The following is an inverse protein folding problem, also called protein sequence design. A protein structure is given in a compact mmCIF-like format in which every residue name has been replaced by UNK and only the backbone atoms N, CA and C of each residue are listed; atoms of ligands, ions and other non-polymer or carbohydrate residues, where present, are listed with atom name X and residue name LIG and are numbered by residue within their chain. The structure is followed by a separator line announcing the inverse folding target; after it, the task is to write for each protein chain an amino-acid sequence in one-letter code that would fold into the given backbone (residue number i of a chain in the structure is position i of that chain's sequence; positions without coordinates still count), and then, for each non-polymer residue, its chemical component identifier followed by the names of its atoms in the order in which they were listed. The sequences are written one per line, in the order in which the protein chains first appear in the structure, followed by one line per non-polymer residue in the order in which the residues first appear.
data_IF_787589930399
#
_entry.id   IF_787589930399
#
_cell.length_a   1.000
_cell.length_b   1.000
_cell.length_c   1.000
_cell.angle_alpha   90.00
_cell.angle_beta   90.00
_cell.angle_gamma   90.00
#
_symmetry.space_group_name_H-M   'P 1'
#
loop_
_entity.id
_entity.type
_entity.pdbx_description
1 polymer ?
#
# COMPACT_ATOMS: atom_id res chain seq x y z
N UNK A 1 -14.63 10.68 -3.53
CA UNK A 1 -13.13 10.17 -3.75
C UNK A 1 -13.90 8.51 -3.91
N UNK A 2 -13.12 7.50 -4.62
CA UNK A 2 -13.29 5.80 -4.63
C UNK A 2 -11.76 5.55 -3.95
N UNK A 3 -11.94 4.23 -3.29
CA UNK A 3 -10.55 3.16 -3.65
C UNK A 3 -10.69 2.62 -4.42
N UNK A 4 -8.99 2.52 -5.54
CA UNK A 4 -9.19 1.87 -6.45
C UNK A 4 -8.27 0.67 -6.10
N UNK A 5 -7.48 0.78 -5.22
CA UNK A 5 -6.34 0.11 -5.07
C UNK A 5 -5.61 -0.11 -3.80
N UNK A 6 -5.93 -1.35 -2.96
CA UNK A 6 -4.65 -1.16 -1.78
C UNK A 6 -3.26 -1.82 -2.18
N UNK A 7 -2.02 -1.38 -1.64
CA UNK A 7 -0.84 -1.44 -1.81
C UNK A 7 -0.51 -2.46 -0.45
N UNK A 8 -0.04 -3.09 -0.56
CA UNK A 8 0.53 -4.00 0.87
C UNK A 8 1.97 -4.67 0.56
N UNK A 9 2.76 -4.74 1.65
CA UNK A 9 3.73 -5.57 1.59
C UNK A 9 4.71 -5.61 3.10
N UNK A 10 5.71 -6.42 3.16
CA UNK A 10 5.82 -7.08 4.41
C UNK A 10 4.95 -7.39 5.30
N UNK A 11 3.26 -7.61 5.59
CA UNK A 11 2.59 -7.62 6.29
C UNK A 11 1.60 -9.07 6.64
N UNK A 12 2.05 -9.73 7.53
CA UNK A 12 1.75 -11.29 7.73
C UNK A 12 1.81 -12.11 6.39
N UNK A 13 0.08 -12.29 5.79
CA UNK A 13 0.59 -13.58 4.26
C UNK A 13 0.91 -12.55 2.98
N UNK A 14 0.66 -11.11 3.10
CA UNK A 14 1.23 -10.29 1.87
C UNK A 14 2.70 -9.97 1.76
N UNK A 15 3.36 -10.63 1.70
CA UNK A 15 5.15 -9.93 1.38
C UNK A 15 5.29 -9.10 0.47
N UNK A 16 5.63 -9.61 -0.60
CA UNK A 16 5.64 -8.61 -1.77
C UNK A 16 5.44 -9.53 -2.78
N UNK A 17 4.85 -8.82 -3.68
CA UNK A 17 4.69 -9.45 -5.71
C UNK A 17 5.82 -10.06 -5.77
N UNK A 18 6.00 -11.39 -5.65
CA UNK A 18 7.19 -12.01 -6.04
C UNK A 18 6.99 -12.29 -7.41
N UNK A 19 5.90 -12.54 -7.91
CA UNK A 19 5.63 -12.78 -9.86
C UNK A 19 6.44 -11.15 -10.22
N UNK A 20 5.60 -9.85 -9.76
CA UNK A 20 6.17 -8.88 -10.54
C UNK A 20 7.86 -8.83 -10.53
N UNK A 21 8.32 -8.67 -8.95
CA UNK A 21 10.00 -9.18 -8.78
C UNK A 21 10.29 -9.55 -9.86
N UNK A 22 9.64 -10.59 -10.18
CA UNK A 22 10.83 -11.66 -11.42
C UNK A 22 10.69 -11.23 -12.45
N UNK A 23 9.44 -10.61 -12.97
CA UNK A 23 9.35 -10.44 -14.21
C UNK A 23 10.37 -9.43 -15.36
N UNK A 24 10.76 -10.26 -16.40
CA UNK A 24 11.97 -9.75 -16.91
C UNK A 24 12.01 -8.10 -17.60
N UNK A 25 10.75 -7.81 -17.28
CA UNK A 25 10.35 -6.49 -18.42
C UNK A 25 9.51 -5.79 -16.78
N UNK A 26 10.01 -6.34 -15.53
CA UNK A 26 9.34 -5.57 -14.20
C UNK A 26 10.33 -3.89 -14.24
N UNK A 27 9.04 -3.09 -14.22
CA UNK A 27 9.71 -1.08 -13.67
C UNK A 27 8.84 -1.42 -12.76
N UNK A 28 9.79 -0.58 -11.86
CA UNK A 28 9.41 -0.60 -9.99
C UNK A 28 9.11 0.96 -10.55
N UNK A 29 8.23 1.23 -9.92
CA UNK A 29 7.44 2.31 -9.67
C UNK A 29 8.20 2.79 -7.97
N UNK A 30 7.64 4.41 -8.43
CA UNK A 30 8.99 4.98 -7.16
C UNK A 30 8.97 4.44 -5.96
N UNK A 31 7.55 4.28 -5.20
CA UNK A 31 7.48 3.56 -3.99
C UNK A 31 7.89 2.00 -3.87
N UNK A 32 8.32 1.20 -4.72
CA UNK A 32 8.32 -0.09 -5.10
C UNK A 32 9.85 -0.43 -4.30
N UNK A 33 10.65 0.68 -4.68
CA UNK A 33 12.47 0.78 -4.39
C UNK A 33 12.35 1.29 -2.92
N UNK A 34 13.33 0.60 -2.02
CA UNK A 34 13.55 0.21 -0.56
C UNK A 34 14.76 1.55 -0.66
N UNK A 35 15.41 1.81 0.75
CA UNK A 35 16.23 3.19 0.37
C UNK A 35 17.47 2.47 0.25
N UNK A 36 17.72 1.07 0.46
CA UNK A 36 19.47 0.62 -0.30
C UNK A 36 18.95 0.59 -1.43
N UNK A 37 18.45 0.85 -2.41
CA UNK A 37 18.20 0.97 -3.95
C UNK A 37 17.38 -0.96 -4.45
N UNK A 38 17.11 -1.67 -3.12
CA UNK A 38 16.27 -2.68 -3.65
C UNK A 38 14.89 -3.08 -3.86
N UNK A 39 15.23 -3.36 -5.08
CA UNK A 39 13.29 -3.69 -5.82
C UNK A 39 12.33 -4.77 -4.77
N UNK A 40 11.04 -4.24 -4.29
CA UNK A 40 10.14 -4.55 -3.60
C UNK A 40 8.90 -4.49 -4.01
N UNK A 41 8.46 -4.95 -5.17
CA UNK A 41 7.17 -4.51 -5.12
C UNK A 41 5.96 -4.84 -4.20
N UNK A 42 4.69 -3.63 -4.00
CA UNK A 42 4.04 -4.20 -3.20
C UNK A 42 2.98 -4.78 -4.01
N UNK A 43 2.18 -5.83 -3.34
CA UNK A 43 1.06 -6.76 -3.84
C UNK A 43 0.60 -5.84 -3.76
N UNK A 44 -0.24 -5.72 -5.18
CA UNK A 44 -1.83 -4.47 -5.23
C UNK A 44 -3.01 -5.39 -5.58
N UNK A 45 -4.12 -5.02 -4.87
CA UNK A 45 -5.42 -5.50 -4.60
C UNK A 45 -5.98 -4.46 -5.06
N UNK A 46 -6.28 -4.68 -6.40
CA UNK A 46 -7.73 -3.78 -6.62
C UNK A 46 -8.76 -4.21 -6.05
N UNK A 47 -9.62 -2.69 -5.85
CA UNK A 47 -11.10 -2.40 -5.41
C UNK A 47 -11.81 -2.04 -6.31
N UNK A 48 -12.51 -2.71 -6.56
CA UNK A 48 -14.05 -2.63 -7.48
C UNK A 48 -14.88 -1.27 -7.11
N UNK A 49 -15.34 -0.41 -7.47
CA UNK A 49 -16.05 0.71 -7.32
C UNK A 49 -17.14 0.07 -6.40
N UNK A 50 -18.17 -0.88 -7.29
CA UNK A 50 -19.59 -1.16 -6.54
C UNK A 50 -19.06 -2.25 -5.58
N UNK A 51 -18.30 -3.23 -5.97
CA UNK A 51 -18.21 -4.51 -5.00
C UNK A 51 -17.01 -5.48 -5.55
N UNK A 52 -15.98 -5.41 -4.40
CA UNK A 52 -15.43 -6.49 -4.76
C UNK A 52 -15.51 -7.73 -3.60
N UNK A 53 -15.11 -9.00 -4.02
CA UNK A 53 -15.98 -10.39 -3.67
C UNK A 53 -14.08 -10.62 -2.92
N UNK A 54 -13.89 -10.55 -1.73
CA UNK A 54 -12.44 -11.48 -0.78
C UNK A 54 -13.06 -12.86 -0.25
N UNK A 55 -12.82 -13.85 -1.19
CA UNK A 55 -12.46 -14.80 -0.70
C UNK A 55 -11.66 -15.55 -0.60
N UNK A 56 -11.57 -16.84 0.40
CA UNK A 56 -9.99 -17.14 0.48
C UNK A 56 -10.43 -18.65 1.46
N UNK A 57 -9.60 -19.57 1.92
CA UNK A 57 -9.27 -20.59 2.69
C UNK A 57 -9.56 -19.62 3.94
N UNK A 58 -9.77 -20.61 5.22
CA UNK A 58 -9.00 -19.71 6.74
C UNK A 58 -7.78 -19.65 6.58
N UNK A 59 -6.98 -18.59 7.28
CA UNK A 59 -5.77 -17.88 7.20
C UNK A 59 -5.25 -17.03 6.28
N UNK A 60 -5.81 -17.19 4.54
CA UNK A 60 -5.66 -16.52 3.69
C UNK A 60 -5.60 -15.44 3.85
N UNK A 61 -5.52 -14.27 4.60
CA UNK A 61 -5.50 -12.88 4.68
C UNK A 61 -6.65 -12.14 4.44
N UNK A 62 -7.95 -12.74 4.62
CA UNK A 62 -9.14 -11.88 4.26
C UNK A 62 -9.22 -10.77 5.18
N UNK A 63 -9.39 -10.74 6.36
CA UNK A 63 -9.37 -10.12 7.25
C UNK A 63 -8.18 -9.19 7.32
N UNK A 64 -6.64 -9.73 6.99
CA UNK A 64 -5.56 -8.67 7.50
C UNK A 64 -5.62 -7.48 5.77
N UNK A 65 -6.32 -8.07 4.60
CA UNK A 65 -6.78 -7.25 3.45
C UNK A 65 -7.42 -5.68 4.50
N UNK A 66 -8.38 -5.48 4.97
CA UNK A 66 -9.33 -4.65 5.55
C UNK A 66 -8.09 -4.02 7.01
N UNK A 67 -7.76 -4.94 7.60
CA UNK A 67 -6.75 -4.27 8.55
C UNK A 67 -5.61 -2.92 7.80
N UNK A 68 -5.28 -3.76 6.62
CA UNK A 68 -3.94 -3.10 6.12
C UNK A 68 -4.77 -1.52 5.06
N UNK A 69 -5.65 -1.43 4.86
CA UNK A 69 -6.76 -0.50 4.22
C UNK A 69 -6.76 0.83 5.63
N UNK A 70 -7.14 -0.03 6.93
CA UNK A 70 -7.74 0.91 7.94
C UNK A 70 -5.61 1.12 8.33
N UNK A 71 -5.15 0.36 8.16
CA UNK A 71 -3.52 0.95 8.93
C UNK A 71 -3.11 1.83 8.02
N UNK A 72 -3.47 1.67 6.53
CA UNK A 72 -2.84 3.03 4.96
C UNK A 72 -3.73 4.16 5.49
N UNK A 73 -4.75 4.32 6.25
CA UNK A 73 -6.13 5.26 7.04
C UNK A 73 -5.13 6.20 7.84
N UNK A 74 -4.35 5.51 8.82
CA UNK A 74 -3.88 5.65 9.80
C UNK A 74 -4.80 5.63 11.06
N UNK A 75 -6.11 4.67 10.96
CA UNK A 75 -7.11 4.47 12.10
C UNK A 75 -6.51 3.34 12.71
N UNK A 76 -5.78 2.40 12.36
CA UNK A 76 -4.90 1.37 12.93
C UNK A 76 -3.42 1.81 13.19
N UNK A 77 -2.92 1.08 14.07
CA UNK A 77 -1.52 1.38 14.03
C UNK A 77 -0.74 -0.42 14.00
N UNK A 78 -0.07 -0.74 13.06
CA UNK A 78 0.75 -1.66 12.46
C UNK A 78 1.78 -2.15 13.90
N UNK A 79 2.14 -3.19 14.38
CA UNK A 79 3.13 -3.51 14.72
C UNK A 79 4.02 -4.16 14.59
N UNK A 80 5.42 -4.09 14.95
CA UNK A 80 6.53 -5.57 14.29
C UNK A 80 6.21 -6.61 14.41
N UNK A 81 5.52 -7.34 15.24
CA UNK A 81 4.77 -8.43 15.24
C UNK A 81 4.08 -8.98 13.83
N UNK A 82 3.36 -7.99 13.26
CA UNK A 82 2.77 -8.16 11.75
C UNK A 82 3.70 -8.16 10.78
N UNK A 83 4.91 -7.94 10.74
CA UNK A 83 5.85 -8.05 10.03
C UNK A 83 5.49 -9.36 8.95
N UNK A 84 6.13 -9.58 8.07
CA UNK A 84 6.12 -10.86 7.31
C UNK A 84 7.43 -11.38 7.84
N UNK A 85 7.41 -12.96 8.47
CA UNK A 85 8.14 -13.35 8.97
C UNK A 85 8.96 -14.22 8.19
N UNK A 86 8.01 -14.21 6.09
CA UNK A 86 8.72 -14.56 5.36
C UNK A 86 9.63 -13.66 4.81
N UNK A 87 9.92 -12.26 5.16
CA UNK A 87 10.49 -11.15 4.41
C UNK A 87 11.71 -11.56 4.87
N UNK A 88 12.90 -11.04 3.72
CA UNK A 88 14.40 -11.33 3.93
C UNK A 88 14.58 -10.14 4.80
N UNK A 89 13.49 -9.34 4.99
CA UNK A 89 14.14 -8.15 5.90
C UNK A 89 13.92 -8.40 7.43
N UNK A 90 13.76 -9.54 7.83
CA UNK A 90 12.59 -10.02 9.32
C UNK A 90 13.68 -10.16 9.94
N UNK A 91 14.92 -10.78 9.59
CA UNK A 91 16.28 -10.87 10.07
C UNK A 91 17.38 -10.31 10.37
N UNK A 92 17.07 -9.17 9.32
CA UNK A 92 18.64 -8.19 9.10
C UNK A 92 17.90 -6.70 9.26
N UNK A 93 17.59 -6.89 10.22
CA UNK A 93 17.48 -5.02 10.69
C UNK A 93 17.58 -5.41 12.38
N UNK A 94 18.60 -4.12 12.35
CA UNK A 94 18.88 -3.89 14.00
C UNK A 94 17.70 -2.79 14.73
N UNK A 95 16.74 -2.33 14.05
CA UNK A 95 15.30 -2.35 14.11
C UNK A 95 14.06 -2.96 13.81
N UNK A 96 13.03 -3.38 15.22
CA UNK A 96 11.54 -4.04 14.14
C UNK A 96 11.48 -2.59 12.98
N UNK A 97 11.06 -3.82 11.94
CA UNK A 97 10.40 -2.72 10.76
C UNK A 97 8.57 -3.44 10.86
N UNK A 98 8.26 -2.17 10.69
CA UNK A 98 6.63 -2.35 10.49
C UNK A 98 6.26 -2.50 8.86
N UNK A 99 5.06 -3.18 9.17
CA UNK A 99 4.68 -3.49 7.62
C UNK A 99 4.54 -1.71 6.40
N UNK A 100 4.14 -1.93 5.00
CA UNK A 100 3.97 -0.86 4.69
C UNK A 100 2.95 -0.97 3.77
N UNK A 101 2.18 0.07 3.56
CA UNK A 101 0.55 0.43 3.47
C UNK A 101 0.48 1.05 2.36
N UNK A 102 -0.32 0.99 1.23
CA UNK A 102 -0.63 2.20 0.59
C UNK A 102 -2.14 2.22 0.09
N UNK A 103 -2.88 2.94 -0.02
CA UNK A 103 -4.03 2.96 -1.21
C UNK A 103 -3.80 4.64 -2.57
N UNK A 104 -4.75 3.69 -3.50
CA UNK A 104 -5.11 4.55 -4.55
C UNK A 104 -6.53 5.12 -4.39
N UNK A 105 -6.62 6.88 -4.31
CA UNK A 105 -7.92 6.92 -4.88
C UNK A 105 -8.16 7.64 -5.96
N UNK A 106 -9.14 7.81 -6.51
CA UNK A 106 -9.70 8.32 -7.98
C UNK A 106 -10.84 8.53 -7.78
N UNK A 107 -11.39 9.14 -9.15
CA UNK A 107 -12.71 10.09 -8.88
C UNK A 107 -12.96 11.31 -7.37
N UNK A 108 -12.06 12.10 -7.46
CA UNK A 108 -12.10 12.96 -6.16
C UNK A 108 -13.46 13.92 -6.81
N UNK A 109 -14.33 14.46 -5.82
CA UNK A 109 -15.01 15.51 -6.30
C UNK A 109 -14.52 16.92 -6.53
N UNK A 110 -14.96 17.99 -6.54
CA UNK A 110 -14.54 19.84 -6.33
C UNK A 110 -13.19 20.04 -5.06
N UNK A 111 -14.61 19.51 -4.40
CA UNK A 111 -13.93 19.82 -2.57
C UNK A 111 -13.07 18.78 -2.06
N UNK A 112 -12.85 17.67 -2.48
CA UNK A 112 -11.74 16.66 -2.44
C UNK A 112 -10.21 16.81 -3.02
N UNK A 113 -10.73 17.19 -4.59
CA UNK A 113 -9.40 18.06 -5.01
C UNK A 113 -8.76 19.20 -4.56
N UNK A 114 -9.61 20.42 -3.99
CA UNK A 114 -8.94 20.96 -3.48
C UNK A 114 -8.09 20.58 -2.46
N UNK A 115 -8.74 19.96 -1.47
CA UNK A 115 -8.35 19.35 0.01
C UNK A 115 -7.00 18.91 -0.19
N UNK A 116 -6.98 17.84 -1.27
CA UNK A 116 -5.63 17.36 -1.55
C UNK A 116 -4.66 18.28 -2.23
N UNK A 117 -5.36 19.18 -3.08
CA UNK A 117 -4.31 19.92 -3.78
C UNK A 117 -4.05 21.06 -2.78
N UNK A 118 -4.64 21.08 -1.79
CA UNK A 118 -4.14 22.10 -0.27
C UNK A 118 -3.11 21.14 0.51
N UNK A 119 -3.37 19.67 0.72
CA UNK A 119 -2.03 19.18 1.38
C UNK A 119 -1.13 18.84 0.99
N UNK A 120 -1.27 18.66 -0.57
CA UNK A 120 0.19 18.69 -1.21
C UNK A 120 1.24 20.09 -1.87
N UNK A 121 0.41 20.94 -1.48
CA UNK A 121 0.54 22.41 -2.01
C UNK A 121 1.10 22.37 -3.32
N UNK A 122 0.27 21.44 -3.94
CA UNK A 122 -0.74 21.94 -5.67
C UNK A 122 -0.76 23.20 -6.41
N UNK A 123 -0.36 23.86 -6.95
CA UNK A 123 -0.44 25.23 -7.48
C UNK A 123 -2.00 24.67 -8.60
N UNK A 124 -2.20 23.69 -9.58
CA UNK A 124 -2.54 23.40 -10.43
C UNK A 124 -3.62 22.68 -10.24
N UNK A 125 -4.90 22.48 -9.87
CA UNK A 125 -6.11 21.62 -9.33
C UNK A 125 -6.45 21.03 -10.45
N UNK A 126 -6.53 21.59 -11.95
CA UNK A 126 -7.70 21.05 -13.10
C UNK A 126 -7.18 19.58 -13.28
N UNK A 127 -6.20 19.29 -12.93
CA UNK A 127 -5.72 17.77 -13.60
C UNK A 127 -5.25 16.38 -12.61
N UNK A 128 -5.87 17.22 -11.49
CA UNK A 128 -5.91 15.91 -10.44
C UNK A 128 -7.29 14.65 -10.64
N UNK A 129 -6.79 13.91 -11.27
CA UNK A 129 -7.50 12.62 -11.29
C UNK A 129 -7.76 11.61 -10.23
N UNK A 130 -6.49 11.34 -9.93
CA UNK A 130 -6.13 10.10 -8.79
C UNK A 130 -4.96 10.71 -7.98
N UNK A 131 -5.01 9.99 -6.79
CA UNK A 131 -3.37 10.57 -6.12
C UNK A 131 -3.42 9.03 -5.06
N UNK A 132 -2.25 8.90 -4.49
CA UNK A 132 -1.92 7.87 -4.29
C UNK A 132 -1.52 8.01 -2.61
N UNK A 133 -1.83 7.22 -1.51
CA UNK A 133 -0.74 7.50 -0.10
C UNK A 133 -0.25 6.33 -0.08
N UNK A 134 1.41 6.84 0.86
CA UNK A 134 2.04 5.54 1.00
C UNK A 134 2.06 5.83 2.56
N UNK A 135 2.42 4.62 3.48
CA UNK A 135 2.55 4.66 5.00
C UNK A 135 4.20 3.43 4.82
N UNK A 136 5.24 3.94 5.19
CA UNK A 136 6.20 3.12 5.02
C UNK A 136 6.89 2.87 6.62
N UNK A 137 6.30 3.53 7.42
CA UNK A 137 6.86 4.25 9.30
C UNK A 137 5.95 4.49 9.75
N UNK A 138 6.46 4.50 11.17
CA UNK A 138 5.15 4.68 12.32
C UNK A 138 4.55 6.24 12.37
N UNK A 139 4.72 7.26 11.39
CA UNK A 139 4.24 8.24 11.71
C UNK A 139 2.95 8.46 10.74
#
# INVERSE_FOLDING_TARGET
MILRNAYVRFYRTFNYDYLRKRHYNAKPDPWDQMEDGTFYPYVRLPVDREFTAVVGANESGKSQLLLAVECALGMSQPTPADFCRHSSYFTVAESMRIPHFGLQFDELSADETESVCTALSLEDPENLSSFRIFRTGPD
#
